data_IF_432169408538
#
_entry.id   IF_432169408538
#
_cell.length_a   1.000
_cell.length_b   1.000
_cell.length_c   1.000
_cell.angle_alpha   90.00
_cell.angle_beta   90.00
_cell.angle_gamma   90.00
#
_symmetry.space_group_name_H-M   'P 1'
#
loop_
_entity.id
_entity.type
_entity.pdbx_description
1 polymer ?
#
# COMPACT_ATOMS: atom_id res chain seq x y z
N UNK A 1 -54.60 21.73 31.13
CA UNK A 1 -53.64 21.70 29.81
C UNK A 1 -52.69 21.44 29.68
N UNK A 2 -52.29 20.28 29.96
CA UNK A 2 -50.43 19.75 30.37
C UNK A 2 -50.20 20.21 28.82
N UNK A 3 -48.74 20.89 29.41
CA UNK A 3 -47.60 21.02 28.46
C UNK A 3 -46.62 19.67 28.60
N UNK A 4 -46.53 18.87 27.49
CA UNK A 4 -45.83 17.86 27.48
C UNK A 4 -44.39 18.36 27.37
N UNK A 5 -43.45 17.70 28.34
CA UNK A 5 -42.01 18.11 28.34
C UNK A 5 -41.39 16.87 27.13
N UNK A 6 -40.62 17.73 26.66
CA UNK A 6 -39.29 17.44 25.51
C UNK A 6 -38.83 16.05 25.90
N UNK A 7 -38.14 14.85 25.46
CA UNK A 7 -37.03 14.51 25.83
C UNK A 7 -36.09 14.64 25.88
N UNK A 8 -34.93 14.87 27.05
CA UNK A 8 -33.47 15.10 27.00
C UNK A 8 -32.62 14.53 25.46
N UNK A 9 -32.04 15.38 24.96
CA UNK A 9 -31.44 15.43 24.42
C UNK A 9 -29.78 14.26 24.98
N UNK A 10 -29.57 13.48 24.08
CA UNK A 10 -28.20 12.63 24.69
C UNK A 10 -26.97 13.39 24.55
N UNK A 11 -26.50 14.37 25.51
CA UNK A 11 -25.20 14.79 25.12
C UNK A 11 -24.18 14.08 24.86
N UNK A 12 -23.27 14.35 23.87
CA UNK A 12 -22.41 13.43 22.78
C UNK A 12 -20.86 13.37 24.27
N UNK A 13 -20.42 12.54 24.50
CA UNK A 13 -19.12 13.01 25.90
C UNK A 13 -17.96 13.20 24.57
N UNK A 14 -17.75 14.27 25.16
CA UNK A 14 -16.44 14.47 24.29
C UNK A 14 -15.31 13.90 24.58
N UNK A 15 -14.63 13.45 23.69
CA UNK A 15 -13.64 12.50 23.76
C UNK A 15 -12.01 13.11 24.50
N UNK A 16 -11.77 13.23 25.14
CA UNK A 16 -10.10 14.19 25.02
C UNK A 16 -9.23 13.40 24.49
N UNK A 17 -9.02 14.63 23.58
CA UNK A 17 -7.99 14.16 22.34
C UNK A 17 -6.85 13.41 22.69
N UNK A 18 -6.70 12.52 22.39
CA UNK A 18 -5.47 11.71 22.32
C UNK A 18 -3.89 11.96 21.85
N UNK A 19 -3.43 12.25 22.80
CA UNK A 19 -2.35 13.93 22.57
C UNK A 19 -1.11 13.01 21.15
N UNK A 20 -1.90 13.60 20.23
CA UNK A 20 -0.69 13.28 19.00
C UNK A 20 0.95 13.40 19.69
N UNK A 21 1.29 12.05 19.27
CA UNK A 21 2.90 12.06 19.91
C UNK A 21 3.63 12.89 18.59
N UNK A 22 4.66 13.54 18.96
CA UNK A 22 5.59 14.14 17.94
C UNK A 22 6.58 12.77 17.22
N UNK A 23 6.75 12.97 15.92
CA UNK A 23 7.14 12.20 15.06
C UNK A 23 8.64 11.72 15.83
N UNK A 24 8.79 10.76 16.18
CA UNK A 24 9.89 9.94 17.16
C UNK A 24 10.93 9.63 15.49
N UNK A 25 11.98 10.64 15.59
CA UNK A 25 13.02 10.25 14.52
C UNK A 25 13.80 8.92 14.58
N UNK A 26 12.79 8.13 14.79
CA UNK A 26 12.95 6.43 14.62
C UNK A 26 13.21 6.47 13.06
N UNK A 27 14.88 6.44 12.83
CA UNK A 27 14.75 6.35 11.63
C UNK A 27 14.57 4.86 11.18
N UNK A 28 13.57 5.22 10.03
CA UNK A 28 12.88 3.97 9.54
C UNK A 28 13.80 2.62 9.48
N UNK A 29 13.50 1.70 10.06
CA UNK A 29 14.43 0.11 10.29
C UNK A 29 13.95 0.01 9.39
N UNK A 30 14.85 -0.24 8.31
CA UNK A 30 15.49 -0.90 6.84
C UNK A 30 14.84 -2.67 7.35
N UNK A 31 13.74 -2.34 7.06
CA UNK A 31 12.89 -4.06 7.56
C UNK A 31 13.69 -4.93 6.63
N UNK A 32 14.33 -5.78 7.14
CA UNK A 32 15.40 -6.63 6.27
C UNK A 32 15.78 -6.97 4.97
N UNK A 33 15.97 -6.30 4.38
CA UNK A 33 15.84 -6.37 2.58
C UNK A 33 16.22 -7.76 2.70
N UNK A 34 14.89 -8.49 2.29
CA UNK A 34 15.12 -9.89 1.96
C UNK A 34 15.71 -9.42 0.49
N UNK A 35 16.60 -9.84 0.35
CA UNK A 35 17.19 -9.78 -1.08
C UNK A 35 16.45 -10.51 -1.94
N UNK A 36 16.24 -9.76 -3.28
CA UNK A 36 15.10 -10.28 -4.16
C UNK A 36 15.42 -11.33 -4.78
N UNK A 37 15.07 -12.34 -4.67
CA UNK A 37 15.27 -14.02 -5.38
C UNK A 37 15.03 -13.38 -6.79
N UNK A 38 16.10 -14.15 -7.89
CA UNK A 38 15.69 -13.84 -9.24
C UNK A 38 15.52 -12.25 -9.80
N UNK A 39 16.18 -11.15 -9.04
CA UNK A 39 15.87 -9.94 -9.36
C UNK A 39 14.70 -9.34 -8.90
N UNK A 40 14.33 -10.00 -7.85
CA UNK A 40 12.66 -9.43 -7.29
C UNK A 40 11.75 -9.40 -8.20
N UNK A 41 10.59 -9.40 -7.70
CA UNK A 41 9.17 -9.15 -8.42
C UNK A 41 8.75 -8.47 -9.73
N UNK A 42 9.74 -7.65 -9.79
CA UNK A 42 9.79 -7.39 -11.12
C UNK A 42 11.03 -7.05 -12.15
N UNK A 43 12.27 -7.96 -11.55
CA UNK A 43 13.05 -8.03 -12.15
C UNK A 43 13.68 -8.92 -13.13
N UNK A 44 12.59 -9.90 -13.46
CA UNK A 44 12.72 -10.71 -14.31
C UNK A 44 12.20 -10.43 -15.40
N UNK A 45 11.37 -12.25 -16.24
CA UNK A 45 10.50 -11.90 -17.71
C UNK A 45 9.08 -11.70 -16.87
N UNK A 46 8.60 -9.82 -17.16
CA UNK A 46 7.15 -9.79 -17.03
C UNK A 46 6.48 -11.20 -17.91
N UNK A 47 5.15 -12.07 -17.21
CA UNK A 47 4.97 -12.62 -17.08
C UNK A 47 3.12 -11.99 -17.65
N UNK A 48 2.77 -11.50 -16.18
CA UNK A 48 2.11 -11.10 -15.66
C UNK A 48 1.70 -9.03 -15.15
N UNK A 49 0.51 -8.56 -15.47
CA UNK A 49 0.52 -7.41 -14.93
C UNK A 49 0.50 -6.95 -13.81
N UNK A 50 1.64 -6.18 -13.11
CA UNK A 50 1.58 -5.94 -12.10
C UNK A 50 0.39 -5.42 -11.34
N UNK A 51 -1.03 -4.75 -11.51
CA UNK A 51 -2.05 -3.96 -11.11
C UNK A 51 -2.77 -5.10 -11.50
N UNK A 52 -2.85 -5.83 -12.15
CA UNK A 52 -3.78 -7.01 -12.76
C UNK A 52 -3.98 -8.12 -12.21
N UNK A 53 -2.93 -8.84 -12.18
CA UNK A 53 -2.79 -10.18 -12.03
C UNK A 53 -3.08 -11.04 -13.60
N UNK A 54 -3.79 -10.29 -14.23
CA UNK A 54 -3.80 -10.98 -15.62
C UNK A 54 -2.16 -11.55 -16.65
N UNK A 55 -2.16 -12.34 -17.46
CA UNK A 55 -1.18 -12.02 -18.34
C UNK A 55 -0.94 -10.96 -19.21
N UNK A 56 0.55 -10.92 -19.51
CA UNK A 56 0.47 -10.06 -20.30
C UNK A 56 0.17 -10.04 -21.32
N UNK A 57 -0.35 -9.12 -22.36
CA UNK A 57 -1.12 -9.16 -23.88
C UNK A 57 -2.48 -9.66 -23.59
N UNK A 58 -3.16 -9.60 -22.76
CA UNK A 58 -4.90 -9.88 -22.56
C UNK A 58 -5.65 -8.95 -22.44
N UNK A 59 -4.93 -7.60 -22.39
CA UNK A 59 -5.85 -6.51 -22.55
C UNK A 59 -6.35 -5.89 -21.51
N UNK A 60 -5.72 -6.20 -20.28
CA UNK A 60 -6.25 -5.82 -18.76
C UNK A 60 -5.60 -4.04 -18.93
N UNK A 61 -7.02 -3.49 -18.38
CA UNK A 61 -6.85 -2.63 -18.29
C UNK A 61 -6.16 -1.85 -17.19
N UNK A 62 -4.76 -0.82 -17.00
CA UNK A 62 -3.91 -0.94 -16.15
C UNK A 62 -5.15 0.56 -15.09
N UNK A 63 -5.08 0.49 -14.01
CA UNK A 63 -5.80 1.64 -13.08
C UNK A 63 -5.34 2.97 -13.81
N UNK A 64 -5.93 4.23 -13.62
CA UNK A 64 -5.39 5.55 -13.85
C UNK A 64 -4.51 5.98 -12.77
N UNK A 65 -4.71 5.66 -11.59
CA UNK A 65 -3.36 5.67 -10.53
C UNK A 65 -2.19 5.27 -10.41
N UNK A 66 -2.48 3.75 -11.22
CA UNK A 66 -1.10 3.27 -11.38
C UNK A 66 -0.18 3.71 -12.74
N UNK A 67 -1.05 4.42 -13.92
CA UNK A 67 -0.82 5.14 -14.83
C UNK A 67 0.22 6.37 -14.49
N UNK A 68 -0.45 6.81 -13.58
CA UNK A 68 0.08 7.94 -12.61
C UNK A 68 1.46 8.06 -11.79
N UNK A 69 1.50 6.53 -11.76
CA UNK A 69 2.34 5.92 -10.61
C UNK A 69 2.46 5.84 -9.26
N UNK A 70 1.45 6.65 -8.64
CA UNK A 70 0.52 6.57 -7.80
C UNK A 70 0.64 5.21 -7.00
N UNK A 71 0.04 4.38 -7.90
CA UNK A 71 -0.17 2.91 -7.19
C UNK A 71 0.54 2.21 -7.10
N UNK A 72 1.34 1.39 -5.72
CA UNK A 72 2.31 0.62 -5.83
C UNK A 72 1.26 -0.67 -6.60
N UNK A 73 2.41 -1.40 -7.38
CA UNK A 73 2.52 -2.59 -7.74
C UNK A 73 2.09 -3.80 -6.78
N UNK A 74 0.63 -4.45 -6.99
CA UNK A 74 -0.23 -5.39 -6.46
C UNK A 74 0.05 -6.93 -6.81
N UNK A 75 0.65 -7.47 -7.36
CA UNK A 75 1.45 -8.64 -8.22
C UNK A 75 2.23 -8.87 -8.06
N UNK A 76 3.10 -9.75 -8.36
CA UNK A 76 4.11 -9.92 -8.81
C UNK A 76 4.23 -10.64 -10.67
N UNK A 77 4.77 -9.27 -11.17
CA UNK A 77 5.07 -9.58 -12.53
C UNK A 77 5.66 -10.92 -13.10
N UNK A 78 6.32 -11.97 -12.37
CA UNK A 78 7.21 -13.08 -12.75
C UNK A 78 6.02 -14.17 -12.60
N UNK A 79 5.31 -14.31 -11.29
CA UNK A 79 4.72 -15.12 -10.80
C UNK A 79 2.74 -15.19 -10.98
N UNK A 80 2.45 -13.95 -10.92
CA UNK A 80 1.01 -13.39 -10.97
C UNK A 80 0.38 -13.61 -9.35
N UNK A 81 1.02 -13.47 -8.38
CA UNK A 81 0.59 -13.66 -6.77
C UNK A 81 0.91 -12.45 -6.45
N UNK A 82 0.04 -12.28 -5.68
CA UNK A 82 -1.18 -11.27 -5.11
C UNK A 82 0.55 -10.84 -3.94
N UNK A 83 0.76 -9.71 -3.85
CA UNK A 83 1.66 -9.44 -3.15
C UNK A 83 0.91 -9.04 -1.87
N UNK A 84 1.56 -8.60 -0.30
CA UNK A 84 1.71 -7.85 0.77
C UNK A 84 2.45 -6.51 0.23
N UNK A 85 1.03 -5.83 0.42
CA UNK A 85 2.06 -4.17 -0.02
C UNK A 85 1.63 -3.20 1.38
N UNK A 86 2.29 -2.77 1.71
CA UNK A 86 2.53 -1.34 2.19
C UNK A 86 3.13 -0.12 2.18
N UNK A 87 2.11 0.94 2.39
CA UNK A 87 2.24 2.15 1.98
C UNK A 87 3.31 3.34 3.43
N UNK A 88 3.78 3.97 3.16
CA UNK A 88 4.09 4.86 3.79
C UNK A 88 4.29 5.98 3.33
N UNK A 89 4.48 7.28 4.46
CA UNK A 89 4.46 8.82 3.73
C UNK A 89 5.37 9.06 2.43
N UNK A 90 6.68 8.51 2.30
CA UNK A 90 7.69 8.72 1.47
C UNK A 90 7.36 7.71 0.13
N UNK A 91 6.36 6.30 0.33
CA UNK A 91 6.88 5.86 -0.10
C UNK A 91 6.06 4.06 -0.24
N UNK A 92 6.42 3.09 -0.27
CA UNK A 92 5.94 2.10 -0.08
C UNK A 92 6.40 1.09 -0.97
N UNK A 93 6.48 -0.41 -0.09
CA UNK A 93 7.31 -1.68 -0.40
C UNK A 93 6.44 -2.99 -1.13
N UNK A 94 6.55 -3.47 -1.63
CA UNK A 94 5.64 -4.54 -2.08
C UNK A 94 6.49 -5.75 -1.68
N UNK A 95 5.89 -7.69 -1.81
CA UNK A 95 6.54 -8.82 -1.21
C UNK A 95 6.01 -9.81 -1.73
N UNK A 96 6.71 -10.35 -2.72
CA UNK A 96 6.42 -11.61 -3.10
C UNK A 96 6.63 -12.67 -2.40
N UNK A 97 5.92 -13.66 -2.09
CA UNK A 97 6.38 -14.66 -0.91
C UNK A 97 7.46 -15.33 -1.71
N UNK A 98 7.74 -15.57 -3.51
CA UNK A 98 8.25 -16.56 -3.83
C UNK A 98 9.83 -15.55 -4.20
N UNK A 99 9.32 -14.13 -5.23
CA UNK A 99 10.91 -13.99 -5.45
C UNK A 99 11.28 -12.41 -4.62
N UNK A 100 10.70 -12.45 -3.37
CA UNK A 100 11.48 -11.37 -2.62
C UNK A 100 10.43 -9.87 -2.79
N UNK A 101 11.15 -9.10 -1.98
CA UNK A 101 10.68 -7.56 -1.88
C UNK A 101 11.41 -6.26 -3.31
N UNK A 102 9.91 -5.67 -3.43
CA UNK A 102 10.85 -4.60 -4.27
C UNK A 102 10.45 -3.30 -3.13
N UNK A 103 10.80 -2.03 -3.20
CA UNK A 103 10.97 -0.81 -2.97
C UNK A 103 10.61 -0.11 -3.98
N UNK A 104 9.86 1.17 -3.62
CA UNK A 104 9.77 2.51 -4.30
C UNK A 104 11.24 2.93 -4.60
N UNK A 105 12.05 3.14 -4.01
CA UNK A 105 12.97 3.51 -4.24
C UNK A 105 13.98 2.81 -4.63
N UNK A 106 14.02 1.73 -5.77
CA UNK A 106 13.91 0.66 -6.66
C UNK A 106 13.73 0.84 -8.06
N UNK A 107 12.52 1.74 -7.99
CA UNK A 107 11.91 1.40 -9.19
C UNK A 107 11.49 2.97 -9.39
N UNK A 108 12.64 3.55 -9.52
CA UNK A 108 12.77 5.13 -10.73
C UNK A 108 12.23 6.17 -10.67
N UNK A 109 10.88 6.07 -9.95
CA UNK A 109 9.76 7.27 -9.95
C UNK A 109 8.90 7.55 -8.35
N UNK A 110 9.81 7.93 -7.85
CA UNK A 110 9.52 8.58 -6.24
C UNK A 110 10.74 9.08 -5.38
N UNK A 111 11.34 10.25 -6.67
CA UNK A 111 12.25 11.66 -5.82
C UNK A 111 11.20 12.70 -6.11
#
# INVERSE_FOLDING_TARGET
MVTAGLPDEPRIREVRGSKVGAPSTRAVAAAKVVAPKDGGPLGGAQIYNVYTGTLVGEGAATPTAAQLGLEPPRYCGQCGRRMIVQIDPVGWWAQCSRHGRIASTEIGGYR
#
